data_IF_944528436067
#
_entry.id   IF_944528436067
#
_cell.length_a   1.000
_cell.length_b   1.000
_cell.length_c   1.000
_cell.angle_alpha   90.00
_cell.angle_beta   90.00
_cell.angle_gamma   90.00
#
_symmetry.space_group_name_H-M   'P 1'
#
loop_
_entity.id
_entity.type
_entity.pdbx_description
1 polymer ?
#
# COMPACT_ATOMS: atom_id res chain seq x y z
N UNK A 1 -6.18 -17.79 -6.64
CA UNK A 1 -6.06 -16.62 -6.04
C UNK A 1 -5.90 -17.14 -4.75
N UNK A 2 -4.99 -17.42 -3.37
CA UNK A 2 -5.43 -16.85 -2.40
C UNK A 2 -5.64 -15.58 -1.97
N UNK A 3 -6.62 -15.53 -1.50
CA UNK A 3 -7.23 -14.11 -0.85
C UNK A 3 -6.24 -13.68 0.06
N UNK A 4 -5.95 -11.98 -0.15
CA UNK A 4 -5.35 -11.24 1.16
C UNK A 4 -5.42 -11.73 2.10
N UNK A 5 -4.78 -12.39 2.91
CA UNK A 5 -5.02 -12.76 4.53
C UNK A 5 -5.57 -12.31 4.96
N UNK A 6 -5.47 -10.86 5.19
CA UNK A 6 -6.72 -10.16 6.36
C UNK A 6 -7.77 -10.32 5.17
N UNK A 7 -8.66 -10.42 4.37
CA UNK A 7 -9.66 -10.27 4.05
C UNK A 7 -10.57 -11.41 4.05
N UNK A 8 -9.94 -12.56 4.58
CA UNK A 8 -11.08 -13.45 5.34
C UNK A 8 -11.51 -12.90 6.34
N UNK A 9 -10.83 -12.34 7.19
CA UNK A 9 -11.35 -11.76 8.91
C UNK A 9 -12.31 -10.64 8.74
N UNK A 10 -12.25 -9.83 7.20
CA UNK A 10 -13.72 -8.97 7.07
C UNK A 10 -14.18 -9.40 6.46
N UNK A 11 -14.46 -10.41 5.77
CA UNK A 11 -15.54 -11.09 4.84
C UNK A 11 -16.19 -12.11 5.63
N UNK A 12 -15.75 -12.51 7.05
CA UNK A 12 -16.21 -13.55 7.69
C UNK A 12 -16.19 -14.61 7.00
N UNK A 13 -15.31 -15.18 5.73
CA UNK A 13 -15.12 -15.98 4.92
C UNK A 13 -14.32 -16.11 3.86
N UNK A 14 -13.55 -17.05 3.86
CA UNK A 14 -12.21 -17.12 3.01
C UNK A 14 -12.80 -17.01 1.49
N UNK A 15 -14.31 -18.03 1.36
CA UNK A 15 -14.77 -18.60 0.01
C UNK A 15 -15.35 -16.87 -0.53
N UNK A 16 -15.93 -16.11 0.19
CA UNK A 16 -16.55 -15.40 0.06
C UNK A 16 -15.40 -14.32 -0.39
N UNK A 17 -14.75 -13.95 0.69
CA UNK A 17 -13.63 -12.97 0.37
C UNK A 17 -12.95 -13.63 -1.23
N UNK A 18 -12.72 -14.63 -1.75
CA UNK A 18 -11.70 -14.63 -2.85
C UNK A 18 -13.01 -14.71 -4.21
N UNK A 19 -14.07 -14.68 -3.86
CA UNK A 19 -15.21 -14.39 -5.11
C UNK A 19 -15.21 -12.69 -5.11
N UNK A 20 -15.10 -12.31 -3.99
CA UNK A 20 -15.25 -10.71 -4.43
C UNK A 20 -14.10 -10.61 -4.81
N UNK A 21 -13.09 -10.90 -4.85
CA UNK A 21 -11.68 -10.43 -5.04
C UNK A 21 -11.33 -10.65 -6.69
N UNK A 22 -11.85 -12.13 -6.65
CA UNK A 22 -12.04 -12.35 -8.22
C UNK A 22 -12.67 -11.38 -9.27
N UNK A 23 -13.66 -11.09 -8.77
CA UNK A 23 -14.69 -9.80 -9.39
C UNK A 23 -14.22 -8.46 -9.20
N UNK A 24 -13.49 -7.89 -8.37
CA UNK A 24 -13.13 -6.64 -8.49
C UNK A 24 -11.66 -6.62 -9.30
N UNK A 25 -10.92 -7.54 -8.96
CA UNK A 25 -9.50 -7.49 -10.22
C UNK A 25 -10.03 -8.02 -11.74
N UNK A 26 -11.25 -8.70 -11.95
CA UNK A 26 -11.29 -9.02 -13.30
C UNK A 26 -11.26 -7.91 -14.36
N UNK A 27 -11.48 -6.98 -14.26
CA UNK A 27 -11.09 -5.66 -15.18
C UNK A 27 -10.54 -4.30 -14.21
N UNK A 28 -9.45 -5.09 -13.51
CA UNK A 28 -8.83 -4.04 -12.78
C UNK A 28 -7.07 -4.06 -12.76
N UNK A 29 -6.18 -3.42 -12.62
CA UNK A 29 -4.81 -3.12 -12.51
C UNK A 29 -4.72 -3.21 -11.58
N UNK A 30 -3.85 -4.48 -11.09
CA UNK A 30 -2.75 -4.33 -9.32
C UNK A 30 -2.07 -3.58 -9.08
N UNK A 31 -2.22 -2.52 -8.50
CA UNK A 31 -0.51 -1.82 -7.89
C UNK A 31 -0.22 -2.20 -6.76
N UNK A 32 0.87 -2.95 -6.68
CA UNK A 32 1.43 -3.55 -5.21
C UNK A 32 2.33 -1.80 -5.02
N UNK A 33 1.62 -1.32 -3.75
CA UNK A 33 2.86 -0.42 -3.54
C UNK A 33 3.43 -0.33 -2.25
N UNK A 34 4.93 -0.29 -2.32
CA UNK A 34 5.75 0.17 -1.12
C UNK A 34 6.53 1.17 -0.91
N UNK A 35 7.05 1.57 0.63
CA UNK A 35 7.74 2.37 0.91
C UNK A 35 6.85 3.16 2.20
N UNK A 36 7.51 3.95 3.11
CA UNK A 36 6.59 4.17 3.91
C UNK A 36 5.35 5.16 3.95
N UNK A 37 4.56 5.47 4.90
CA UNK A 37 3.02 6.10 4.19
C UNK A 37 3.96 7.27 4.45
N UNK A 38 3.58 7.94 3.31
CA UNK A 38 3.78 9.64 3.26
C UNK A 38 3.50 10.59 4.30
N UNK A 39 2.31 10.02 5.18
CA UNK A 39 1.85 10.95 6.04
C UNK A 39 2.53 11.28 7.25
N UNK A 40 3.60 9.69 7.24
CA UNK A 40 4.57 9.33 8.55
C UNK A 40 5.99 10.17 8.17
N UNK A 41 5.96 10.90 6.83
CA UNK A 41 7.27 11.54 6.84
C UNK A 41 6.60 12.92 7.35
N UNK A 42 7.62 13.34 8.21
CA UNK A 42 7.73 14.57 9.33
C UNK A 42 8.15 15.66 7.68
N UNK A 43 7.91 17.02 8.56
CA UNK A 43 8.72 17.92 7.39
C UNK A 43 9.48 18.26 6.70
N UNK A 44 10.59 17.18 6.62
CA UNK A 44 11.45 16.83 6.08
C UNK A 44 11.17 16.55 4.34
N UNK A 45 10.21 16.63 4.03
CA UNK A 45 9.96 16.79 2.13
C UNK A 45 10.47 17.50 1.98
N UNK A 46 11.77 18.36 1.76
CA UNK A 46 12.35 19.16 1.16
C UNK A 46 13.70 20.03 1.94
N UNK A 47 14.33 19.20 3.38
CA UNK A 47 14.87 20.00 3.74
C UNK A 47 16.60 19.55 2.75
N UNK A 48 17.27 20.48 1.55
CA UNK A 48 18.34 20.02 1.17
C UNK A 48 19.42 20.30 1.96
N UNK A 49 20.21 19.16 2.50
CA UNK A 49 21.50 19.83 3.21
C UNK A 49 21.99 20.72 3.32
N UNK A 50 21.82 21.58 4.60
CA UNK A 50 22.76 22.95 4.39
C UNK A 50 24.40 22.55 3.48
N UNK A 51 24.61 23.51 2.05
CA UNK A 51 25.69 23.23 1.10
C UNK A 51 26.71 23.59 2.71
N UNK A 52 27.33 23.22 2.64
CA UNK A 52 28.78 22.97 3.41
C UNK A 52 29.70 23.95 2.72
N UNK A 53 29.12 25.37 2.84
CA UNK A 53 30.08 26.54 2.88
C UNK A 53 31.77 26.27 3.80
N UNK A 54 31.95 25.38 3.13
CA UNK A 54 33.80 25.41 3.59
C UNK A 54 34.24 27.09 3.04
N UNK A 55 34.62 27.35 4.27
CA UNK A 55 35.86 28.25 4.57
C UNK A 55 36.97 27.90 5.41
#
# INVERSE_FOLDING_TARGET
>A
MPAPDRWGEVFGDDTVAAAVIDRLVHHAEVISLKGDSYRMRGPDLGRTPPANTGE
#
